data_IF_911913572492
#
_entry.id   IF_911913572492
#
_cell.length_a   1.000
_cell.length_b   1.000
_cell.length_c   1.000
_cell.angle_alpha   90.00
_cell.angle_beta   90.00
_cell.angle_gamma   90.00
#
_symmetry.space_group_name_H-M   'P 1'
#
loop_
_entity.id
_entity.type
_entity.pdbx_description
1 polymer ?
#
# COMPACT_ATOMS: atom_id res chain seq x y z
N UNK A 1 28.70 3.81 64.85
CA UNK A 1 28.26 4.80 64.60
C UNK A 1 28.23 5.54 63.87
N UNK A 2 27.12 5.21 62.42
CA UNK A 2 27.39 5.81 61.02
C UNK A 2 26.23 6.42 61.13
N UNK A 3 26.63 7.40 60.53
CA UNK A 3 25.76 9.03 60.98
C UNK A 3 24.73 8.72 59.81
N UNK A 4 23.36 9.77 60.01
CA UNK A 4 21.91 9.28 59.05
C UNK A 4 21.93 10.16 58.09
N UNK A 5 23.64 10.97 57.82
CA UNK A 5 23.76 12.01 56.55
C UNK A 5 24.31 11.10 55.32
N UNK A 6 24.80 10.04 55.74
CA UNK A 6 24.88 8.87 54.17
C UNK A 6 24.08 8.17 53.79
N UNK A 7 22.89 8.19 54.69
CA UNK A 7 21.41 7.87 53.90
C UNK A 7 20.95 8.39 53.23
N UNK A 8 20.67 9.57 53.88
CA UNK A 8 20.44 10.95 52.83
C UNK A 8 20.48 11.25 51.54
N UNK A 9 22.18 11.10 51.42
CA UNK A 9 22.72 11.24 50.09
C UNK A 9 22.29 10.57 49.20
N UNK A 10 22.73 9.11 49.62
CA UNK A 10 22.67 8.14 48.80
C UNK A 10 20.92 8.00 48.30
N UNK A 11 20.23 8.19 49.33
CA UNK A 11 18.57 8.64 48.67
C UNK A 11 18.25 9.14 47.58
N UNK A 12 19.09 10.76 47.96
CA UNK A 12 18.97 12.15 46.94
C UNK A 12 19.75 11.52 45.86
N UNK A 13 20.83 10.60 45.75
CA UNK A 13 21.28 9.89 44.36
C UNK A 13 20.49 9.65 43.77
N UNK A 14 19.84 8.33 44.61
CA UNK A 14 19.20 7.44 43.93
C UNK A 14 17.68 8.06 43.54
N UNK A 15 17.27 8.94 44.25
CA UNK A 15 16.46 9.54 42.93
C UNK A 15 16.60 10.46 42.05
N UNK A 16 17.31 10.90 41.61
CA UNK A 16 18.00 11.86 40.85
C UNK A 16 18.01 10.58 39.79
N UNK A 17 18.92 9.40 39.86
CA UNK A 17 19.34 8.40 38.87
C UNK A 17 17.53 7.78 38.15
N UNK A 18 17.09 8.04 39.33
CA UNK A 18 15.30 7.41 38.50
C UNK A 18 14.58 8.32 37.73
N UNK A 19 14.84 9.65 37.96
CA UNK A 19 14.50 10.95 37.29
C UNK A 19 14.69 11.11 35.92
N UNK A 20 16.13 10.92 36.05
CA UNK A 20 17.09 10.93 35.12
C UNK A 20 16.50 9.27 33.81
N UNK A 21 16.32 8.72 34.41
CA UNK A 21 16.18 7.34 33.81
C UNK A 21 14.75 7.43 33.31
N UNK A 22 14.38 8.07 33.87
CA UNK A 22 12.59 8.07 33.86
C UNK A 22 12.57 9.00 32.41
N UNK A 23 13.52 10.11 32.65
CA UNK A 23 13.52 11.15 31.47
C UNK A 23 14.01 10.62 29.92
N UNK A 24 15.04 9.77 30.16
CA UNK A 24 15.65 8.91 28.92
C UNK A 24 14.94 8.24 28.87
N UNK A 25 13.98 7.18 29.40
CA UNK A 25 12.74 6.21 28.84
C UNK A 25 11.63 7.29 27.83
N UNK A 26 11.16 8.70 28.51
CA UNK A 26 10.56 9.16 28.34
C UNK A 26 10.95 9.68 26.53
N UNK A 27 12.38 10.46 26.76
CA UNK A 27 12.40 10.70 25.60
C UNK A 27 13.09 9.44 24.29
N UNK A 28 13.14 8.41 24.81
CA UNK A 28 13.32 6.98 24.05
C UNK A 28 12.22 6.77 23.63
N UNK A 29 11.42 6.80 24.15
CA UNK A 29 9.74 6.42 23.88
C UNK A 29 8.86 7.56 22.58
N UNK A 30 10.00 8.74 21.96
CA UNK A 30 9.27 9.17 20.95
C UNK A 30 9.25 8.40 19.73
N UNK A 31 7.78 8.14 19.54
CA UNK A 31 7.23 7.37 18.28
C UNK A 31 7.86 7.63 17.30
N UNK A 32 9.18 7.04 16.94
CA UNK A 32 9.63 6.96 15.66
C UNK A 32 8.32 6.69 14.78
N UNK A 33 7.60 7.58 14.10
CA UNK A 33 6.54 7.00 13.38
C UNK A 33 7.48 6.63 11.78
N UNK A 34 7.12 5.52 11.36
CA UNK A 34 7.79 4.63 10.43
C UNK A 34 7.88 5.94 9.47
N UNK A 35 8.96 6.04 8.59
CA UNK A 35 9.14 6.67 7.16
C UNK A 35 7.53 6.48 6.37
N UNK A 36 6.71 7.97 6.17
CA UNK A 36 5.57 7.70 5.36
C UNK A 36 6.35 7.14 3.89
N UNK A 37 6.14 5.64 3.53
CA UNK A 37 6.67 4.81 2.73
C UNK A 37 7.28 5.34 1.56
N UNK A 38 8.65 4.78 2.14
CA UNK A 38 9.98 5.23 1.16
C UNK A 38 9.58 5.20 -0.41
N UNK A 39 9.14 4.30 -0.62
CA UNK A 39 8.58 3.89 -2.12
C UNK A 39 7.34 2.64 -2.38
N UNK A 40 6.47 3.08 -2.94
CA UNK A 40 5.40 2.20 -2.58
C UNK A 40 5.90 1.22 -3.74
N UNK A 41 6.39 1.54 -5.21
CA UNK A 41 6.48 0.48 -5.73
C UNK A 41 7.78 -0.28 -6.14
N UNK A 42 8.04 0.09 -5.10
CA UNK A 42 9.48 -0.63 -4.81
C UNK A 42 9.06 -1.71 -3.67
N UNK A 43 8.51 -1.54 -2.38
CA UNK A 43 8.64 -2.13 -1.33
C UNK A 43 7.20 -2.46 -1.12
N UNK A 44 6.25 -2.70 -1.74
CA UNK A 44 5.10 -3.02 -1.85
C UNK A 44 4.16 -4.03 -3.74
N UNK A 45 4.57 -2.97 -4.42
CA UNK A 45 3.53 -3.08 -5.48
C UNK A 45 4.23 -4.40 -6.24
N UNK A 46 5.48 -4.07 -6.44
CA UNK A 46 6.77 -4.92 -7.67
C UNK A 46 6.56 -6.16 -6.57
N UNK A 47 6.75 -6.40 -5.51
CA UNK A 47 6.95 -7.70 -4.46
C UNK A 47 5.50 -8.43 -4.64
N UNK A 48 4.44 -7.70 -4.32
CA UNK A 48 3.30 -7.90 -4.81
C UNK A 48 2.72 -8.41 -6.03
N UNK A 49 3.40 -7.79 -6.81
CA UNK A 49 3.03 -8.28 -8.40
C UNK A 49 3.83 -10.11 -8.32
N UNK A 50 4.94 -10.09 -8.10
CA UNK A 50 5.66 -11.28 -8.16
C UNK A 50 5.02 -12.36 -7.27
N UNK A 51 4.46 -11.98 -6.23
CA UNK A 51 4.26 -12.75 -4.76
C UNK A 51 2.59 -13.42 -5.61
N UNK A 52 1.57 -12.44 -6.19
CA UNK A 52 0.01 -12.86 -6.49
C UNK A 52 0.73 -13.71 -8.10
N UNK A 53 1.51 -13.32 -9.25
CA UNK A 53 1.50 -14.15 -10.00
C UNK A 53 2.33 -15.68 -9.34
N UNK A 54 3.17 -15.37 -8.64
CA UNK A 54 3.62 -17.20 -8.78
C UNK A 54 2.33 -17.65 -7.77
N UNK A 55 1.77 -17.31 -7.13
CA UNK A 55 0.60 -17.94 -6.60
C UNK A 55 -0.80 -18.24 -7.16
N UNK A 56 -0.83 -17.29 -8.15
CA UNK A 56 -1.78 -17.78 -9.39
C UNK A 56 -1.44 -19.07 -10.41
N UNK A 57 0.11 -18.78 -10.45
CA UNK A 57 0.60 -19.97 -11.41
C UNK A 57 0.93 -21.55 -10.80
N UNK A 58 0.59 -21.39 -9.50
CA UNK A 58 1.33 -22.42 -8.43
C UNK A 58 0.03 -23.24 -8.69
N UNK A 59 -1.14 -22.88 -8.82
CA UNK A 59 -2.42 -23.62 -8.99
C UNK A 59 -2.81 -24.89 -7.66
N UNK A 60 -2.31 -24.45 -6.34
CA UNK A 60 -3.18 -25.20 -5.17
C UNK A 60 -3.02 -24.58 -4.66
N UNK A 61 -4.16 -23.09 -4.81
CA UNK A 61 -4.96 -22.46 -4.08
C UNK A 61 -6.28 -23.09 -3.13
N UNK A 62 -5.64 -23.63 -2.20
CA UNK A 62 -6.64 -24.52 -0.72
C UNK A 62 -7.33 -23.16 0.04
N UNK A 63 -7.37 -21.58 -0.45
CA UNK A 63 -7.90 -20.74 0.54
C UNK A 63 -7.19 -20.45 2.09
N UNK A 64 -5.96 -21.15 2.11
CA UNK A 64 -5.82 -21.35 3.38
C UNK A 64 -4.76 -20.08 3.98
N UNK A 65 -4.44 -18.89 3.38
CA UNK A 65 -3.00 -18.32 3.72
C UNK A 65 -3.54 -16.73 3.87
N UNK A 66 -4.82 -16.31 4.33
CA UNK A 66 -5.16 -15.11 4.40
C UNK A 66 -5.39 -14.72 5.86
N UNK A 67 -4.72 -14.00 6.81
CA UNK A 67 -5.17 -14.06 8.32
C UNK A 67 -6.22 -12.89 8.68
N UNK A 68 -7.77 -13.57 8.61
CA UNK A 68 -8.59 -12.96 9.12
C UNK A 68 -9.54 -12.32 8.02
N UNK A 69 -9.01 -12.48 6.53
CA UNK A 69 -10.35 -12.31 5.76
C UNK A 69 -10.41 -13.64 4.84
N UNK A 70 -11.44 -13.51 4.01
CA UNK A 70 -11.97 -14.18 3.02
C UNK A 70 -12.39 -13.73 1.71
N UNK A 71 -11.85 -15.19 0.78
CA UNK A 71 -11.84 -15.12 -1.10
C UNK A 71 -12.67 -14.18 -1.20
N UNK A 72 -12.96 -13.18 -2.23
CA UNK A 72 -14.08 -12.59 -2.58
C UNK A 72 -14.68 -13.53 -3.36
N UNK A 73 -16.00 -13.84 -3.51
CA UNK A 73 -16.42 -14.66 -5.09
C UNK A 73 -16.83 -13.75 -6.06
N UNK A 74 -16.57 -14.08 -6.83
CA UNK A 74 -16.91 -13.72 -8.41
C UNK A 74 -18.31 -13.08 -8.75
N UNK A 75 -17.85 -11.45 -8.81
CA UNK A 75 -19.61 -10.31 -8.95
C UNK A 75 -19.84 -9.90 -8.05
N UNK A 76 -18.83 -10.45 -6.65
CA UNK A 76 -19.73 -9.95 -5.00
C UNK A 76 -19.35 -8.25 -4.76
N UNK A 77 -17.95 -8.00 -5.74
CA UNK A 77 -17.79 -6.42 -5.62
C UNK A 77 -17.73 -6.07 -7.29
N UNK A 78 -18.59 -5.49 -7.97
CA UNK A 78 -18.76 -5.63 -9.74
C UNK A 78 -17.72 -4.50 -9.95
N UNK A 79 -17.59 -3.32 -9.10
CA UNK A 79 -16.94 -2.04 -9.60
C UNK A 79 -15.34 -2.66 -8.99
N UNK A 80 -14.85 -3.16 -8.43
CA UNK A 80 -13.35 -3.30 -7.57
C UNK A 80 -12.95 -4.29 -9.48
N UNK A 81 -11.41 -3.52 -9.71
CA UNK A 81 -10.85 -3.60 -10.26
C UNK A 81 -9.52 -4.43 -9.85
N UNK A 82 -8.43 -4.94 -10.52
CA UNK A 82 -7.16 -4.75 -10.19
C UNK A 82 -6.84 -3.83 -11.18
N UNK A 83 -4.91 -3.45 -10.94
CA UNK A 83 -4.26 -3.31 -11.91
C UNK A 83 -2.90 -3.64 -11.92
N UNK A 84 -2.65 -3.94 -13.00
CA UNK A 84 -1.26 -3.92 -13.43
C UNK A 84 -0.25 -3.17 -14.27
N UNK A 85 0.77 -2.89 -13.66
CA UNK A 85 1.63 -1.00 -14.26
C UNK A 85 2.55 -2.08 -14.70
N UNK A 86 2.92 -1.58 -16.20
CA UNK A 86 4.13 -1.48 -16.64
C UNK A 86 4.95 0.03 -16.39
N UNK A 87 6.26 -0.57 -15.38
CA UNK A 87 7.07 0.56 -15.27
C UNK A 87 7.52 1.09 -16.01
N UNK A 88 8.27 1.99 -16.24
CA UNK A 88 8.88 2.77 -17.10
C UNK A 88 10.24 2.18 -17.14
N UNK A 89 11.01 1.83 -16.01
CA UNK A 89 12.09 0.82 -15.75
C UNK A 89 12.21 -0.52 -16.08
N UNK A 90 11.25 -1.06 -16.65
CA UNK A 90 10.80 -2.41 -16.97
C UNK A 90 10.32 -3.31 -16.36
N UNK A 91 10.03 -2.76 -15.03
CA UNK A 91 9.41 -3.62 -14.02
C UNK A 91 8.15 -3.73 -13.67
N UNK A 92 7.15 -4.63 -13.30
CA UNK A 92 5.63 -4.59 -13.13
C UNK A 92 5.28 -4.67 -11.58
N UNK A 93 4.71 -3.50 -11.62
CA UNK A 93 3.97 -3.34 -10.33
C UNK A 93 2.55 -3.44 -10.08
N UNK A 94 1.90 -3.49 -9.40
CA UNK A 94 0.08 -3.89 -8.98
C UNK A 94 -0.51 -2.46 -7.90
N UNK A 95 -2.05 -2.37 -8.18
CA UNK A 95 -2.50 -1.47 -7.46
C UNK A 95 -4.15 -2.04 -7.86
N UNK A 96 -5.09 -1.76 -7.16
CA UNK A 96 -6.47 -1.62 -7.40
C UNK A 96 -6.84 -0.45 -8.05
N UNK A 97 -8.45 -0.34 -8.40
CA UNK A 97 -8.90 0.59 -9.03
C UNK A 97 -10.60 0.30 -8.75
N UNK A 98 -11.34 1.59 -8.85
CA UNK A 98 -12.88 1.41 -9.14
C UNK A 98 -13.46 2.01 -10.01
N UNK A 99 -14.34 0.87 -10.74
CA UNK A 99 -14.91 1.42 -12.33
C UNK A 99 -15.89 2.36 -11.93
N UNK A 100 -15.87 3.66 -12.23
CA UNK A 100 -16.78 4.77 -12.48
C UNK A 100 -17.76 4.61 -13.74
N UNK A 101 -17.69 3.95 -14.62
CA UNK A 101 -18.50 4.07 -15.92
C UNK A 101 -17.70 3.28 -17.10
N UNK A 102 -18.49 3.22 -18.03
CA UNK A 102 -17.90 2.01 -19.10
C UNK A 102 -16.71 2.62 -19.71
N UNK A 103 -16.46 3.34 -19.16
CA UNK A 103 -15.42 4.54 -20.35
C UNK A 103 -13.91 4.97 -19.35
N UNK A 104 -13.95 4.57 -17.82
CA UNK A 104 -13.89 5.43 -16.55
C UNK A 104 -13.11 4.88 -15.35
N UNK A 105 -12.41 4.36 -15.13
CA UNK A 105 -11.97 4.04 -13.36
C UNK A 105 -11.06 5.51 -12.49
N UNK A 106 -11.70 4.91 -11.26
CA UNK A 106 -10.24 5.94 -10.47
C UNK A 106 -9.88 4.95 -9.55
N UNK A 107 -8.61 5.44 -9.31
CA UNK A 107 -7.51 5.13 -8.36
C UNK A 107 -6.24 6.21 -7.95
N UNK A 108 -5.37 6.09 -6.90
CA UNK A 108 -4.93 6.05 -6.44
C UNK A 108 -3.80 7.21 -7.55
N UNK A 109 -3.24 8.39 -7.29
CA UNK A 109 -2.22 8.90 -7.83
C UNK A 109 -0.84 8.33 -7.92
N UNK A 110 -0.44 8.07 -6.90
CA UNK A 110 0.63 7.12 -6.72
C UNK A 110 1.06 5.62 -7.35
N UNK A 111 -0.28 5.60 -7.99
CA UNK A 111 -0.06 4.27 -8.39
C UNK A 111 0.38 4.70 -9.91
N UNK A 112 0.11 5.96 -10.68
CA UNK A 112 0.45 6.32 -11.79
C UNK A 112 2.33 6.78 -11.84
N UNK A 113 2.56 7.30 -10.51
CA UNK A 113 3.46 8.26 -10.22
C UNK A 113 3.80 8.51 -8.63
N UNK A 114 5.05 7.60 -8.41
CA UNK A 114 5.68 8.19 -7.45
C UNK A 114 6.97 7.40 -6.77
N UNK A 115 7.31 8.55 -5.96
CA UNK A 115 8.92 8.57 -5.65
C UNK A 115 9.65 8.41 -7.29
N UNK A 116 10.44 8.19 -7.68
CA UNK A 116 11.13 7.46 -8.93
C UNK A 116 10.74 6.73 -9.91
N UNK A 117 9.55 6.10 -9.55
CA UNK A 117 8.30 5.15 -10.26
C UNK A 117 7.58 6.29 -11.11
N UNK A 118 7.26 5.43 -12.29
CA UNK A 118 6.90 6.53 -13.28
C UNK A 118 5.97 4.85 -13.70
N UNK A 119 4.70 4.69 -13.75
CA UNK A 119 3.53 4.09 -14.84
C UNK A 119 4.00 4.38 -16.52
N UNK A 120 4.23 3.44 -17.57
CA UNK A 120 4.24 3.69 -18.39
C UNK A 120 2.25 3.06 -18.83
N UNK A 121 1.88 2.22 -18.45
CA UNK A 121 0.76 1.32 -19.14
C UNK A 121 0.31 1.05 -17.58
N UNK A 122 -1.14 1.07 -17.46
CA UNK A 122 -1.92 0.16 -17.28
C UNK A 122 -2.75 -0.61 -17.96
N UNK A 123 -2.89 -2.12 -17.22
CA UNK A 123 -3.76 -2.91 -17.31
C UNK A 123 -4.38 -3.40 -16.58
N UNK A 124 -5.64 -2.64 -16.92
CA UNK A 124 -7.21 -2.85 -16.13
C UNK A 124 -7.70 -4.14 -16.01
N UNK A 125 -8.30 -4.97 -15.02
CA UNK A 125 -8.57 -6.20 -14.71
C UNK A 125 -10.41 -5.99 -14.00
N UNK A 126 -11.42 -6.18 -14.74
CA UNK A 126 -12.32 -6.59 -14.28
C UNK A 126 -13.13 -7.66 -14.03
N UNK A 127 -13.77 -8.15 -13.67
CA UNK A 127 -14.57 -9.46 -13.40
C UNK A 127 -13.90 -10.63 -13.17
N UNK A 128 -12.91 -10.29 -12.16
CA UNK A 128 -12.12 -11.85 -12.20
C UNK A 128 -11.87 -11.57 -10.79
N UNK A 129 -11.37 -12.79 -9.85
CA UNK A 129 -10.80 -12.99 -8.62
C UNK A 129 -9.21 -13.51 -8.42
N UNK A 130 -8.82 -13.43 -10.36
CA UNK A 130 -7.50 -13.05 -10.53
C UNK A 130 -6.85 -11.97 -11.26
N UNK A 131 -5.78 -11.62 -11.13
CA UNK A 131 -5.08 -10.44 -11.38
C UNK A 131 -4.38 -10.71 -12.79
N UNK A 132 -3.37 -11.96 -12.60
CA UNK A 132 -2.86 -12.18 -13.70
C UNK A 132 -3.26 -13.39 -14.44
N UNK A 133 -4.48 -14.07 -14.66
CA UNK A 133 -5.27 -14.67 -15.48
C UNK A 133 -7.08 -14.28 -15.75
N UNK A 134 -7.37 -13.99 -16.63
CA UNK A 134 -8.82 -14.08 -16.79
C UNK A 134 -9.21 -12.76 -16.53
N UNK A 135 -10.63 -12.68 -16.52
CA UNK A 135 -11.30 -10.93 -16.66
C UNK A 135 -11.16 -10.14 -17.90
N UNK A 136 -12.16 -9.48 -17.69
CA UNK A 136 -12.26 -8.50 -18.80
C UNK A 136 -10.95 -7.36 -18.22
N UNK A 137 -10.07 -7.43 -19.59
CA UNK A 137 -9.22 -6.50 -19.37
C UNK A 137 -8.56 -5.59 -20.46
N UNK A 138 -8.47 -4.36 -20.46
CA UNK A 138 -8.42 -3.28 -20.79
C UNK A 138 -6.73 -1.94 -20.90
N UNK A 139 -6.54 -1.70 -21.40
CA UNK A 139 -4.52 -1.13 -21.61
C UNK A 139 -5.41 0.13 -21.58
N UNK A 140 -4.50 0.55 -20.92
CA UNK A 140 -4.33 2.48 -21.04
C UNK A 140 -2.99 3.06 -20.51
N UNK A 141 -2.87 4.57 -21.26
CA UNK A 141 -1.80 5.00 -20.69
C UNK A 141 -2.50 6.26 -20.67
N UNK A 142 -3.47 6.95 -20.56
CA UNK A 142 -4.33 8.36 -20.45
C UNK A 142 -4.87 8.13 -18.75
N UNK A 143 -3.81 8.63 -18.04
CA UNK A 143 -3.97 8.65 -16.70
C UNK A 143 -3.94 10.39 -16.56
N UNK A 144 -4.93 10.78 -15.55
CA UNK A 144 -4.96 12.04 -15.36
C UNK A 144 -4.70 12.53 -13.99
N UNK A 145 -3.87 12.28 -13.16
CA UNK A 145 -3.77 12.66 -11.78
C UNK A 145 -4.09 14.23 -11.23
N UNK A 146 -4.33 13.95 -9.96
CA UNK A 146 -5.32 15.05 -9.37
C UNK A 146 -3.65 16.55 -9.59
N UNK A 147 -4.33 17.60 -10.24
CA UNK A 147 -2.89 18.48 -10.54
C UNK A 147 -2.66 19.07 -9.12
N UNK A 148 -2.91 19.39 -7.87
CA UNK A 148 -2.54 19.36 -6.23
C UNK A 148 -1.85 17.84 -5.80
N UNK A 149 -2.06 16.65 -6.70
CA UNK A 149 -1.41 15.76 -5.63
C UNK A 149 -0.09 16.22 -5.11
N UNK A 150 0.47 15.60 -3.87
CA UNK A 150 1.51 15.94 -3.26
C UNK A 150 2.28 14.74 -2.85
N UNK A 151 2.92 14.31 -3.68
CA UNK A 151 3.83 12.35 -3.45
C UNK A 151 4.45 12.39 -2.19
N UNK A 152 5.14 13.54 -1.92
CA UNK A 152 6.23 13.54 -0.37
C UNK A 152 5.27 13.26 0.57
N UNK A 153 3.86 14.18 1.01
CA UNK A 153 2.94 13.61 1.77
C UNK A 153 1.61 12.83 1.75
N UNK A 154 1.16 12.09 0.37
CA UNK A 154 0.40 11.71 -0.12
C UNK A 154 -1.19 12.33 -0.23
N UNK A 155 -1.10 13.58 -0.36
CA UNK A 155 -1.84 14.43 -0.37
C UNK A 155 -2.62 14.53 -1.80
N UNK A 156 -4.46 14.81 -1.28
CA UNK A 156 -4.83 14.53 -2.82
C UNK A 156 -4.47 12.98 -3.63
N UNK A 157 -4.33 12.27 -3.00
CA UNK A 157 -3.80 10.83 -3.78
C UNK A 157 -4.83 10.25 -4.71
N UNK A 158 -5.48 10.85 -5.67
CA UNK A 158 -6.35 10.46 -6.58
C UNK A 158 -5.68 10.91 -8.05
N UNK A 159 -6.28 9.70 -8.82
CA UNK A 159 -6.27 9.56 -10.29
C UNK A 159 -7.53 9.18 -11.41
N UNK A 160 -7.65 9.93 -12.41
CA UNK A 160 -8.67 9.12 -13.28
C UNK A 160 -8.20 8.22 -14.40
N UNK A 161 -8.42 7.01 -14.80
CA UNK A 161 -7.98 7.07 -16.00
C UNK A 161 -9.12 6.53 -16.92
N UNK A 162 -8.85 6.76 -18.25
CA UNK A 162 -10.07 6.54 -19.50
C UNK A 162 -9.66 5.60 -20.01
N UNK A 163 -10.48 4.68 -19.86
CA UNK A 163 -10.23 3.21 -20.74
C UNK A 163 -11.15 3.19 -21.99
N UNK A 164 -10.80 2.18 -22.81
CA UNK A 164 -11.82 1.38 -23.59
C UNK A 164 -12.79 0.86 -23.00
N UNK A 165 -14.14 0.44 -24.14
CA UNK A 165 -15.38 0.22 -23.57
C UNK A 165 -15.75 -0.81 -22.80
N UNK A 166 -15.63 -0.72 -21.67
CA UNK A 166 -15.90 -2.08 -20.32
C UNK A 166 -17.74 -2.50 -20.23
N UNK A 167 -17.96 -3.71 -21.15
CA UNK A 167 -19.19 -3.91 -21.04
C UNK A 167 -19.60 -4.48 -19.54
N UNK A 168 -20.74 -3.73 -18.92
CA UNK A 168 -21.45 -4.14 -17.58
C UNK A 168 -22.03 -5.67 -17.71
N UNK A 169 -21.49 -6.86 -16.76
CA UNK A 169 -22.39 -7.81 -16.36
C UNK A 169 -22.62 -8.03 -15.54
N UNK A 170 -23.45 -8.84 -15.03
CA UNK A 170 -24.13 -9.55 -13.51
C UNK A 170 -23.28 -10.84 -13.46
N UNK A 171 -22.67 -11.63 -14.40
CA UNK A 171 -22.18 -12.83 -14.20
C UNK A 171 -20.78 -12.62 -14.16
#
# INVERSE_FOLDING_TARGET
MWTPMHQTTISAIMKLLVIIFGLVAAVASEVEFPPIFQDYHEEIGIPAAKRIKLFEDSLDFDGSRIAGGQPGRLGSQPHLGGLIIALTDGRQSVCGCSLLSNTKAVTAAHCWRFGSFQARKFTAVFGSTRLFSGGHRTDTSNVVSYPKYRPNVMDYDVAVMTLDFVPFSSK
#
